data_IF_780330810883
#
_entry.id   IF_780330810883
#
_cell.length_a   1.000
_cell.length_b   1.000
_cell.length_c   1.000
_cell.angle_alpha   90.00
_cell.angle_beta   90.00
_cell.angle_gamma   90.00
#
_symmetry.space_group_name_H-M   'P 1'
#
loop_
_entity.id
_entity.type
_entity.pdbx_description
1 polymer ?
#
# COMPACT_ATOMS: atom_id res chain seq x y z
N UNK A 1 -1.68 -17.85 -39.74
CA UNK A 1 -0.55 -17.58 -39.46
C UNK A 1 -0.85 -16.45 -38.26
N UNK A 2 -1.48 -16.52 -37.35
CA UNK A 2 -2.25 -15.55 -36.43
C UNK A 2 -1.27 -14.56 -35.33
N UNK A 3 -0.81 -14.04 -35.66
CA UNK A 3 0.28 -12.92 -34.78
C UNK A 3 -0.51 -12.88 -33.29
N UNK A 4 -0.67 -13.49 -31.74
CA UNK A 4 -0.91 -13.53 -30.76
C UNK A 4 -0.19 -12.44 -30.40
N UNK A 5 -0.83 -11.65 -30.30
CA UNK A 5 -0.56 -9.58 -29.74
C UNK A 5 -0.41 -9.95 -28.17
N UNK A 6 0.15 -9.40 -27.67
CA UNK A 6 0.86 -9.28 -26.34
C UNK A 6 0.08 -8.29 -25.97
N UNK A 7 -0.86 -8.16 -25.98
CA UNK A 7 -1.62 -7.21 -25.11
C UNK A 7 -2.00 -7.23 -23.71
N UNK A 8 -1.49 -8.28 -22.71
CA UNK A 8 -1.96 -8.53 -21.20
C UNK A 8 -0.77 -7.51 -20.86
N UNK A 9 0.66 -7.80 -21.52
CA UNK A 9 1.84 -6.95 -20.82
C UNK A 9 1.76 -5.54 -20.76
N UNK A 10 1.12 -5.00 -22.20
CA UNK A 10 1.15 -3.43 -21.94
C UNK A 10 0.04 -2.57 -21.04
N UNK A 11 -1.55 -2.98 -20.72
CA UNK A 11 -2.16 -2.63 -20.23
C UNK A 11 -1.88 -2.73 -18.53
N UNK A 12 -1.08 -3.81 -17.93
CA UNK A 12 -0.63 -3.81 -16.66
C UNK A 12 0.61 -2.76 -16.65
N UNK A 13 1.52 -2.52 -17.61
CA UNK A 13 2.53 -0.95 -17.51
C UNK A 13 1.33 0.08 -17.38
N UNK A 14 0.71 0.02 -18.34
CA UNK A 14 -0.60 1.26 -18.12
C UNK A 14 -1.46 1.67 -16.37
N UNK A 15 -1.85 0.74 -16.00
CA UNK A 15 -2.44 0.69 -14.69
C UNK A 15 -1.36 1.28 -13.84
N UNK A 16 0.11 0.59 -13.67
CA UNK A 16 1.61 0.98 -12.81
C UNK A 16 1.23 2.64 -13.06
N UNK A 17 1.45 2.92 -14.27
CA UNK A 17 1.81 4.53 -14.37
C UNK A 17 1.08 5.50 -14.00
N UNK A 18 -0.62 5.19 -14.20
CA UNK A 18 -1.79 5.43 -13.38
C UNK A 18 -1.52 5.50 -12.05
N UNK A 19 -1.23 4.42 -11.38
CA UNK A 19 -0.75 4.62 -9.89
C UNK A 19 0.60 5.49 -9.41
N UNK A 20 1.18 5.24 -10.45
CA UNK A 20 2.42 5.88 -9.54
C UNK A 20 2.01 7.60 -9.98
N UNK A 21 0.98 8.43 -11.03
CA UNK A 21 0.84 9.53 -11.41
C UNK A 21 -0.08 9.69 -9.94
N UNK A 22 -1.08 9.46 -9.73
CA UNK A 22 -2.12 9.07 -8.35
C UNK A 22 -0.98 9.43 -7.14
N UNK A 23 -0.20 8.43 -6.78
CA UNK A 23 0.72 8.59 -5.55
C UNK A 23 1.51 9.84 -5.76
N UNK A 24 2.21 10.63 -6.79
CA UNK A 24 2.51 12.00 -7.08
C UNK A 24 2.13 12.62 -7.13
N UNK A 25 0.52 12.86 -7.51
CA UNK A 25 -0.62 14.06 -6.64
C UNK A 25 -0.92 13.78 -5.51
N UNK A 26 -0.55 13.08 -4.71
CA UNK A 26 -0.94 13.05 -3.06
C UNK A 26 0.31 13.57 -2.37
N UNK A 27 1.44 13.25 -3.51
CA UNK A 27 2.48 13.62 -2.38
C UNK A 27 3.42 12.39 -2.12
N UNK A 28 2.61 11.03 -2.16
CA UNK A 28 3.23 10.22 -1.52
C UNK A 28 4.28 9.29 -2.71
N UNK A 29 4.30 9.96 -3.80
CA UNK A 29 5.72 9.63 -4.79
C UNK A 29 6.41 10.98 -5.04
N UNK A 30 7.52 11.31 -4.50
CA UNK A 30 8.35 12.66 -4.64
C UNK A 30 9.48 12.41 -5.95
N UNK A 31 9.88 11.05 -6.54
CA UNK A 31 10.64 10.57 -7.86
C UNK A 31 10.43 11.05 -8.82
N UNK A 32 11.00 10.95 -10.08
CA UNK A 32 10.89 10.67 -11.14
C UNK A 32 11.12 9.47 -11.78
N UNK A 33 10.49 8.74 -12.87
CA UNK A 33 10.45 7.80 -13.53
C UNK A 33 11.44 8.07 -15.00
N UNK A 34 12.39 7.26 -15.66
CA UNK A 34 12.77 6.99 -16.65
C UNK A 34 12.64 5.93 -17.02
N UNK A 35 12.39 5.84 -18.77
CA UNK A 35 12.37 4.79 -19.42
C UNK A 35 14.01 4.70 -19.80
N UNK A 36 14.43 3.76 -19.62
CA UNK A 36 15.81 2.92 -20.37
C UNK A 36 15.32 1.87 -20.81
N UNK A 37 15.88 2.21 -22.58
CA UNK A 37 15.66 1.11 -23.88
C UNK A 37 16.95 0.37 -23.70
N UNK A 38 17.57 -0.73 -22.61
CA UNK A 38 18.30 -1.43 -23.24
C UNK A 38 17.79 -2.77 -23.22
N UNK A 39 18.74 -3.39 -24.44
CA UNK A 39 18.34 -4.45 -24.64
C UNK A 39 16.53 -5.18 -25.24
N UNK A 40 15.97 -3.87 -25.97
CA UNK A 40 14.69 -4.37 -26.05
C UNK A 40 13.60 -4.90 -25.16
N UNK A 41 13.95 -4.50 -23.75
CA UNK A 41 12.77 -4.37 -22.66
C UNK A 41 12.86 -3.13 -22.05
N UNK A 42 11.99 -2.65 -21.99
CA UNK A 42 11.47 -1.78 -21.13
C UNK A 42 11.77 -1.43 -19.67
N UNK A 43 13.14 -1.31 -19.01
CA UNK A 43 13.43 -0.77 -17.36
C UNK A 43 12.27 0.75 -16.79
N UNK A 44 12.29 0.22 -16.30
CA UNK A 44 11.60 1.57 -14.81
C UNK A 44 12.64 2.18 -14.15
N UNK A 45 13.88 3.26 -14.75
CA UNK A 45 14.78 3.68 -13.44
C UNK A 45 14.07 5.23 -12.90
N UNK A 46 14.20 4.44 -11.63
CA UNK A 46 13.67 5.46 -10.15
C UNK A 46 14.76 6.44 -9.88
N UNK A 47 14.26 8.08 -9.88
CA UNK A 47 15.40 8.91 -10.18
C UNK A 47 14.98 10.12 -8.73
N UNK A 48 15.75 10.87 -7.86
CA UNK A 48 15.98 11.86 -7.19
C UNK A 48 14.97 12.50 -7.82
N UNK A 49 14.32 14.01 -7.61
CA UNK A 49 13.47 15.12 -8.22
C UNK A 49 13.34 16.26 -7.40
N UNK A 50 13.69 17.22 -7.31
CA UNK A 50 14.30 18.23 -6.41
C UNK A 50 12.49 18.93 -6.69
N UNK A 51 11.78 19.23 -7.99
CA UNK A 51 10.52 19.08 -8.15
C UNK A 51 9.52 18.58 -7.33
N UNK A 52 9.79 17.54 -6.98
CA UNK A 52 8.72 16.54 -6.20
C UNK A 52 9.24 17.11 -4.48
N UNK A 53 10.26 17.66 -4.52
CA UNK A 53 10.35 17.85 -2.72
C UNK A 53 9.54 19.52 -2.42
N UNK A 54 10.18 20.09 -4.22
CA UNK A 54 9.30 21.68 -3.79
C UNK A 54 7.39 21.75 -3.64
N UNK A 55 7.71 20.54 -4.52
CA UNK A 55 5.67 20.10 -4.17
C UNK A 55 4.87 19.61 -3.22
N UNK A 56 6.41 19.21 -2.51
CA UNK A 56 5.42 18.39 -1.29
C UNK A 56 5.29 19.72 -0.35
N UNK A 57 6.63 20.59 -0.59
CA UNK A 57 6.74 21.82 0.67
C UNK A 57 5.59 22.67 0.32
N UNK A 58 5.14 22.78 -0.66
CA UNK A 58 3.99 23.59 -1.12
C UNK A 58 2.72 22.96 -0.62
N UNK A 59 1.89 21.65 -0.31
CA UNK A 59 1.33 20.90 0.05
C UNK A 59 1.47 21.00 1.30
N UNK A 60 2.62 20.73 2.16
CA UNK A 60 2.56 21.23 3.46
C UNK A 60 1.89 22.78 3.63
N UNK A 61 2.27 23.58 3.04
CA UNK A 61 2.54 25.07 3.35
C UNK A 61 0.63 25.59 2.79
N UNK A 62 0.24 24.22 2.25
CA UNK A 62 -1.05 24.61 1.83
C UNK A 62 -2.27 24.16 3.53
N UNK A 63 -1.67 22.81 3.31
CA UNK A 63 -1.92 21.80 4.31
C UNK A 63 -2.23 23.01 6.12
N UNK A 64 -1.29 23.60 6.11
CA UNK A 64 -0.78 24.51 7.87
C UNK A 64 -2.13 25.73 7.23
N UNK A 65 -1.84 26.33 6.06
CA UNK A 65 -2.86 27.59 5.93
C UNK A 65 -4.17 27.06 5.84
N UNK A 66 -4.79 26.21 5.34
CA UNK A 66 -5.90 25.74 5.29
C UNK A 66 -6.42 24.86 6.60
N UNK A 67 -5.53 24.67 7.42
CA UNK A 67 -5.79 24.27 9.10
C UNK A 67 -6.20 25.54 10.01
N UNK A 68 -5.01 26.68 9.65
CA UNK A 68 -4.96 27.44 10.31
C UNK A 68 -6.81 28.25 9.98
N UNK A 69 -6.94 28.22 8.92
CA UNK A 69 -8.63 29.06 8.62
C UNK A 69 -9.55 27.82 9.02
N UNK A 70 -9.39 27.03 9.11
CA UNK A 70 -11.01 25.91 9.53
C UNK A 70 -10.68 25.51 10.80
N UNK A 71 -9.65 25.88 11.81
CA UNK A 71 -9.86 25.77 13.14
C UNK A 71 -11.23 26.86 13.92
N UNK A 72 -10.79 27.96 13.88
CA UNK A 72 -11.56 28.62 14.48
C UNK A 72 -12.72 29.08 13.86
N UNK A 73 -13.38 28.63 12.55
CA UNK A 73 -14.34 28.39 11.95
C UNK A 73 -15.13 27.30 12.71
N UNK A 74 -14.55 26.19 12.44
CA UNK A 74 -15.16 24.74 13.34
C UNK A 74 -15.84 25.14 14.91
N UNK A 75 -14.39 25.75 15.19
CA UNK A 75 -14.47 26.74 16.98
C UNK A 75 -16.14 27.39 16.93
N UNK A 76 -16.77 27.96 15.89
CA UNK A 76 -17.23 28.78 15.95
C UNK A 76 -19.31 28.10 15.38
N UNK A 77 -19.00 27.04 14.72
CA UNK A 77 -20.04 26.24 14.40
C UNK A 77 -20.70 25.35 15.50
N UNK A 78 -21.48 26.03 15.45
CA UNK A 78 -22.69 24.97 16.27
C UNK A 78 -23.57 24.02 15.43
N UNK A 79 -23.29 22.61 16.22
CA UNK A 79 -23.84 21.46 15.38
C UNK A 79 -25.23 20.86 16.35
N UNK A 80 -26.64 20.50 16.19
CA UNK A 80 -27.35 20.34 16.44
C UNK A 80 -27.53 19.01 17.59
N UNK A 81 -26.48 18.21 17.50
CA UNK A 81 -26.07 17.22 17.75
C UNK A 81 -25.04 16.80 18.32
N UNK A 82 -23.57 17.88 18.56
CA UNK A 82 -22.12 17.95 18.97
C UNK A 82 -22.80 18.85 20.66
N UNK A 83 -21.97 17.66 21.16
CA UNK A 83 -21.47 17.91 22.89
C UNK A 83 -20.30 18.81 22.91
N UNK A 84 -19.59 19.60 24.00
CA UNK A 84 -18.51 20.20 24.20
C UNK A 84 -17.50 19.25 24.23
N UNK A 85 -17.33 17.70 24.37
CA UNK A 85 -16.74 16.97 24.69
C UNK A 85 -16.66 16.52 22.89
N UNK A 86 -17.02 15.94 22.30
CA UNK A 86 -17.20 15.53 20.91
C UNK A 86 -16.80 16.83 19.76
N UNK A 87 -16.80 17.63 20.25
CA UNK A 87 -16.50 19.16 19.42
C UNK A 87 -14.76 19.33 19.68
N UNK A 88 -14.70 19.17 20.60
CA UNK A 88 -13.27 19.42 21.07
C UNK A 88 -12.34 18.16 20.85
N UNK A 89 -12.84 17.05 20.53
CA UNK A 89 -12.39 15.68 20.51
C UNK A 89 -12.32 15.97 18.37
N UNK A 90 -12.92 16.41 18.25
CA UNK A 90 -13.38 16.26 16.62
C UNK A 90 -12.01 17.64 16.21
N UNK A 91 -12.24 18.67 17.20
CA UNK A 91 -10.61 19.58 16.92
C UNK A 91 -9.12 18.75 17.05
N UNK A 92 -9.08 18.25 18.03
CA UNK A 92 -7.90 17.35 18.46
C UNK A 92 -7.72 16.28 17.14
N UNK A 93 -8.56 15.86 16.99
CA UNK A 93 -8.26 14.70 16.00
C UNK A 93 -7.62 15.61 14.29
N UNK A 94 -8.44 16.91 13.97
CA UNK A 94 -8.35 17.62 12.80
C UNK A 94 -7.49 17.74 13.26
N UNK A 95 -6.70 18.33 14.02
CA UNK A 95 -4.93 19.22 14.41
C UNK A 95 -4.08 17.81 13.99
N UNK A 96 -4.28 16.82 14.73
CA UNK A 96 -3.45 15.55 14.76
C UNK A 96 -3.48 15.20 13.43
N UNK A 97 -4.46 15.11 12.52
CA UNK A 97 -4.52 14.48 11.08
C UNK A 97 -3.42 15.45 10.13
N UNK A 98 -3.87 16.60 10.49
CA UNK A 98 -2.38 17.95 10.19
C UNK A 98 -1.30 17.25 10.44
N UNK A 99 -0.61 17.01 11.64
CA UNK A 99 0.22 17.37 11.89
C UNK A 99 0.89 15.57 11.27
N UNK A 100 -0.19 14.71 10.74
CA UNK A 100 0.20 13.65 10.44
C UNK A 100 0.45 13.59 8.58
N UNK A 101 -0.16 14.34 7.89
CA UNK A 101 0.25 14.42 6.59
C UNK A 101 1.47 15.60 6.61
N UNK A 102 1.84 16.18 7.38
CA UNK A 102 2.98 17.04 6.92
C UNK A 102 4.32 16.38 7.59
N UNK A 103 4.26 15.12 8.76
CA UNK A 103 4.86 14.46 9.05
C UNK A 103 5.34 13.57 8.02
N UNK A 104 4.60 12.89 7.10
CA UNK A 104 4.22 11.98 5.95
C UNK A 104 4.91 12.71 4.79
N UNK A 105 4.26 14.11 4.62
CA UNK A 105 4.95 14.70 3.22
C UNK A 105 6.22 15.15 3.77
N UNK A 106 6.56 15.44 4.78
CA UNK A 106 8.30 15.44 5.21
C UNK A 106 9.31 14.28 5.24
N UNK A 107 8.52 13.48 5.35
CA UNK A 107 9.51 12.04 5.54
C UNK A 107 9.71 11.70 3.97
N UNK A 108 8.58 11.70 2.81
CA UNK A 108 9.12 12.02 1.62
C UNK A 108 9.68 12.62 1.13
N UNK A 109 10.21 13.63 1.65
CA UNK A 109 11.18 14.28 1.19
C UNK A 109 12.50 14.86 1.68
N UNK A 110 12.79 13.74 2.99
CA UNK A 110 14.01 13.77 3.43
C UNK A 110 14.47 12.32 3.24
N UNK A 111 13.73 11.24 2.89
CA UNK A 111 14.07 10.00 2.74
C UNK A 111 13.62 9.41 1.51
N UNK A 112 13.47 10.35 0.30
CA UNK A 112 13.52 10.67 -0.98
C UNK A 112 14.60 9.15 -1.20
N UNK A 113 15.58 9.64 -1.20
CA UNK A 113 16.95 9.02 -1.99
C UNK A 113 16.59 7.49 -1.49
N UNK A 114 15.81 7.01 -0.59
CA UNK A 114 15.63 6.02 0.07
C UNK A 114 14.33 5.11 -0.45
N UNK A 115 13.75 5.54 -0.71
CA UNK A 115 12.49 5.22 -1.66
C UNK A 115 12.80 4.80 -3.08
N UNK A 116 13.74 5.73 -3.79
CA UNK A 116 14.15 5.22 -4.95
C UNK A 116 15.00 4.26 -5.02
N UNK A 117 15.77 4.14 -3.49
CA UNK A 117 16.60 2.91 -3.53
C UNK A 117 15.75 1.77 -3.36
N UNK A 118 14.71 1.33 -2.63
CA UNK A 118 13.60 0.87 -2.67
C UNK A 118 13.54 0.23 -3.90
N UNK A 119 13.14 1.31 -4.68
CA UNK A 119 11.91 1.24 -6.25
C UNK A 119 12.85 0.26 -7.55
N UNK A 120 14.38 1.07 -7.35
CA UNK A 120 15.11 0.60 -7.90
C UNK A 120 15.50 -1.21 -8.08
N UNK A 121 15.96 -1.21 -6.62
CA UNK A 121 16.66 -2.86 -6.40
C UNK A 121 15.39 -3.97 -6.41
N UNK A 122 14.08 -3.72 -6.15
CA UNK A 122 12.90 -3.65 -6.60
C UNK A 122 12.51 -4.59 -8.20
N UNK A 123 13.32 -3.84 -9.08
CA UNK A 123 13.06 -3.50 -9.81
C UNK A 123 13.99 -4.46 -10.94
N UNK A 124 15.24 -4.00 -10.19
CA UNK A 124 16.57 -5.29 -10.67
C UNK A 124 16.52 -7.06 -10.43
N UNK A 125 15.38 -7.03 -8.69
CA UNK A 125 15.36 -8.82 -8.57
C UNK A 125 13.95 -8.77 -9.78
N UNK A 126 12.90 -8.04 -9.89
CA UNK A 126 12.24 -8.19 -10.84
C UNK A 126 13.08 -8.60 -12.23
N UNK A 127 13.83 -8.15 -12.66
CA UNK A 127 14.93 -8.61 -13.54
C UNK A 127 15.71 -9.62 -13.86
N UNK A 128 16.13 -10.02 -12.58
CA UNK A 128 16.96 -11.23 -12.01
C UNK A 128 15.77 -12.48 -12.01
N UNK A 129 14.65 -12.46 -11.25
CA UNK A 129 13.68 -13.18 -11.30
C UNK A 129 13.69 -13.52 -12.67
N UNK A 130 13.25 -12.46 -13.56
CA UNK A 130 12.31 -12.85 -14.77
C UNK A 130 13.87 -13.68 -15.77
N UNK A 131 14.59 -13.36 -15.50
CA UNK A 131 16.11 -13.87 -16.13
C UNK A 131 16.23 -14.95 -16.37
N UNK A 132 16.23 -15.64 -14.59
CA UNK A 132 15.97 -16.77 -14.25
C UNK A 132 15.17 -17.73 -14.47
N UNK A 133 14.13 -17.18 -14.33
CA UNK A 133 12.76 -17.77 -14.55
C UNK A 133 12.22 -17.69 -15.84
N UNK A 134 12.64 -17.10 -16.93
CA UNK A 134 12.09 -17.18 -18.56
C UNK A 134 11.14 -18.34 -18.88
N UNK A 135 11.10 -19.57 -18.02
CA UNK A 135 10.19 -20.48 -18.37
C UNK A 135 8.96 -20.40 -16.94
N UNK A 136 9.10 -20.04 -16.42
CA UNK A 136 8.36 -20.51 -14.85
C UNK A 136 7.30 -19.08 -15.01
N UNK A 137 5.96 -19.80 -14.22
CA UNK A 137 4.87 -19.39 -14.86
C UNK A 137 4.52 -17.84 -14.71
N UNK A 138 3.90 -17.16 -16.09
CA UNK A 138 3.64 -15.92 -15.78
C UNK A 138 2.27 -15.77 -15.71
N UNK A 139 1.49 -16.60 -15.32
CA UNK A 139 0.26 -16.55 -14.80
C UNK A 139 -0.24 -16.26 -13.20
N UNK A 140 0.73 -16.50 -12.58
CA UNK A 140 1.13 -16.34 -11.20
C UNK A 140 1.21 -15.19 -10.84
N UNK A 141 2.30 -14.57 -11.47
CA UNK A 141 2.87 -12.90 -11.82
C UNK A 141 1.45 -11.98 -12.21
N UNK A 142 1.13 -12.63 -13.00
CA UNK A 142 -0.07 -12.27 -13.92
C UNK A 142 -1.62 -11.70 -12.68
N UNK A 143 -1.74 -13.15 -11.60
CA UNK A 143 -2.86 -13.42 -10.54
C UNK A 143 -2.61 -11.95 -9.20
N UNK A 144 -0.82 -12.22 -9.45
CA UNK A 144 -0.62 -11.32 -7.98
C UNK A 144 -0.66 -9.59 -8.48
N UNK A 145 -0.57 -9.12 -9.77
CA UNK A 145 -1.20 -8.25 -10.32
C UNK A 145 -2.74 -7.98 -10.39
N UNK A 146 -3.30 -9.08 -10.92
CA UNK A 146 -4.97 -8.34 -11.04
C UNK A 146 -5.54 -8.46 -9.41
N UNK A 147 -4.92 -9.32 -9.06
CA UNK A 147 -5.20 -9.16 -7.06
C UNK A 147 -5.20 -7.54 -6.57
N UNK A 148 -3.84 -7.13 -6.79
CA UNK A 148 -3.51 -5.78 -6.62
C UNK A 148 -4.36 -4.73 -7.54
N UNK A 149 -4.75 -4.95 -8.81
CA UNK A 149 -5.98 -4.13 -9.37
C UNK A 149 -7.19 -4.44 -8.57
N UNK A 150 -7.47 -5.52 -8.46
CA UNK A 150 -8.87 -5.21 -7.54
C UNK A 150 -9.17 -4.69 -6.42
N UNK A 151 -7.80 -4.92 -5.62
CA UNK A 151 -8.31 -4.74 -4.21
C UNK A 151 -7.88 -2.85 -4.37
N UNK A 152 -7.00 -2.16 -5.57
CA UNK A 152 -7.22 -0.87 -5.62
C UNK A 152 -8.46 -0.44 -5.87
N UNK A 153 -9.08 -0.81 -6.66
CA UNK A 153 -10.34 -0.35 -7.64
C UNK A 153 -11.31 -0.74 -6.87
N UNK A 154 -11.53 -1.73 -6.16
CA UNK A 154 -12.24 -1.99 -4.80
C UNK A 154 -12.23 -1.38 -3.14
N UNK A 155 -10.95 -0.30 -3.22
CA UNK A 155 -10.57 0.96 -2.23
C UNK A 155 -10.92 2.12 -2.71
N UNK A 156 -10.86 2.34 -4.12
CA UNK A 156 -10.99 3.24 -5.26
C UNK A 156 -12.96 3.34 -4.97
N UNK A 157 -13.52 2.20 -4.71
CA UNK A 157 -15.05 2.23 -5.19
C UNK A 157 -15.28 2.44 -3.73
N UNK A 158 -14.97 2.09 -2.66
CA UNK A 158 -15.16 2.41 -1.16
C UNK A 158 -15.41 3.96 -1.17
N UNK A 159 -14.12 4.94 -1.43
CA UNK A 159 -13.58 5.89 -1.27
C UNK A 159 -14.60 6.65 -1.98
N UNK A 160 -14.85 6.68 -3.70
CA UNK A 160 -16.50 7.00 -4.17
C UNK A 160 -16.87 7.39 -3.55
N UNK A 161 -18.01 5.77 -3.13
CA UNK A 161 -19.10 5.71 -2.33
C UNK A 161 -19.36 7.00 -0.99
N UNK A 162 -18.05 6.74 -0.15
CA UNK A 162 -17.54 7.55 0.99
C UNK A 162 -18.05 9.25 0.27
N UNK A 163 -17.20 9.86 -0.79
CA UNK A 163 -17.23 10.69 -1.28
C UNK A 163 -18.44 11.21 -1.48
N UNK A 164 -19.07 10.61 -2.13
CA UNK A 164 -21.00 10.82 -3.03
C UNK A 164 -21.82 10.75 -1.43
N UNK A 165 -21.63 10.25 -0.62
CA UNK A 165 -22.56 10.03 0.71
C UNK A 165 -22.27 11.27 1.85
N UNK A 166 -20.96 11.83 1.98
CA UNK A 166 -20.50 12.91 2.40
C UNK A 166 -20.95 14.46 1.33
N UNK A 167 -21.58 14.41 0.04
CA UNK A 167 -21.89 15.57 -0.48
C UNK A 167 -23.04 15.68 -0.84
N UNK A 168 -24.05 14.15 -0.51
CA UNK A 168 -25.44 14.33 -0.11
C UNK A 168 -25.63 15.03 1.12
N UNK A 169 -25.02 15.08 2.19
CA UNK A 169 -25.84 15.46 3.54
C UNK A 169 -24.77 16.35 4.13
N UNK A 170 -23.15 16.44 4.20
CA UNK A 170 -22.61 17.55 4.53
C UNK A 170 -22.74 18.65 3.22
N UNK A 171 -23.53 19.98 3.14
CA UNK A 171 -22.72 21.26 2.01
C UNK A 171 -21.67 21.56 2.52
N UNK A 172 -21.40 21.70 3.91
CA UNK A 172 -20.13 22.52 4.64
C UNK A 172 -18.36 21.69 3.71
N UNK A 173 -18.06 22.54 2.92
CA UNK A 173 -17.11 22.12 2.41
C UNK A 173 -15.71 21.76 3.69
N UNK A 174 -15.85 23.11 5.01
CA UNK A 174 -14.78 22.74 5.94
C UNK A 174 -14.71 21.75 6.66
N UNK A 175 -15.96 20.73 6.81
CA UNK A 175 -15.67 19.36 7.02
C UNK A 175 -14.97 18.38 6.57
N UNK A 176 -15.03 18.59 4.83
CA UNK A 176 -14.57 17.94 4.06
C UNK A 176 -13.34 18.20 4.18
N UNK A 177 -12.52 18.95 4.04
CA UNK A 177 -11.12 19.26 4.56
C UNK A 177 -10.67 19.03 5.41
N UNK A 178 -11.39 19.00 6.48
CA UNK A 178 -10.99 18.83 7.54
C UNK A 178 -10.29 17.53 8.00
N UNK A 179 -11.66 16.76 8.23
CA UNK A 179 -11.72 15.27 8.46
C UNK A 179 -11.75 14.37 7.44
N UNK A 180 -11.61 14.54 6.10
CA UNK A 180 -12.06 13.71 4.94
C UNK A 180 -10.11 13.29 4.36
N UNK A 181 -9.74 14.93 4.17
CA UNK A 181 -8.71 14.56 3.37
C UNK A 181 -7.44 14.40 4.22
N UNK A 182 -6.86 14.35 6.01
CA UNK A 182 -6.37 13.67 7.11
C UNK A 182 -6.05 12.53 6.69
N UNK A 183 -8.43 11.70 6.83
CA UNK A 183 -8.14 9.99 6.22
C UNK A 183 -8.05 9.44 4.91
N UNK A 184 -8.34 10.38 3.83
CA UNK A 184 -7.92 9.84 2.45
C UNK A 184 -6.56 10.05 2.50
N UNK A 185 -5.51 10.82 3.04
CA UNK A 185 -4.20 10.80 2.91
C UNK A 185 -3.11 9.69 3.58
N UNK A 186 -3.71 9.49 4.93
CA UNK A 186 -3.22 8.30 5.31
C UNK A 186 -3.83 6.74 4.91
N UNK A 187 -5.31 6.37 4.16
CA UNK A 187 -5.67 5.60 3.20
C UNK A 187 -4.94 5.38 2.89
N UNK A 188 -4.62 6.46 1.71
CA UNK A 188 -3.40 6.02 0.95
C UNK A 188 -2.43 5.27 1.02
N UNK A 189 -1.59 6.04 2.16
CA UNK A 189 -0.13 5.79 2.59
C UNK A 189 -0.59 4.63 3.03
N UNK A 190 -1.46 3.86 3.54
CA UNK A 190 -1.46 2.17 4.37
C UNK A 190 -1.72 1.68 2.98
N UNK A 191 -2.11 1.44 1.87
CA UNK A 191 -2.51 0.59 0.67
C UNK A 191 -1.12 1.14 -0.14
N UNK A 192 -0.49 2.15 -0.23
CA UNK A 192 1.03 1.83 -0.90
C UNK A 192 1.77 0.67 0.26
N UNK A 193 1.79 1.04 0.94
CA UNK A 193 2.57 -0.22 2.07
C UNK A 193 2.16 -1.09 2.00
N UNK A 194 0.69 -1.28 1.93
CA UNK A 194 0.11 -3.14 1.74
C UNK A 194 0.60 -3.41 0.07
N UNK A 195 0.58 -2.50 -0.94
CA UNK A 195 0.67 -2.92 -2.14
C UNK A 195 2.27 -3.22 -2.56
N UNK A 196 3.60 -2.57 -1.83
CA UNK A 196 5.19 -2.75 -1.94
C UNK A 196 5.26 -3.92 -0.87
N UNK A 197 4.54 -4.36 0.27
CA UNK A 197 4.76 -5.49 0.83
C UNK A 197 4.65 -7.01 0.11
N UNK A 198 2.76 -6.51 -0.85
CA UNK A 198 2.95 -7.82 -1.63
C UNK A 198 3.42 -8.31 -2.74
N UNK A 199 3.96 -7.11 -3.46
CA UNK A 199 5.24 -7.24 -4.16
C UNK A 199 6.38 -8.18 -3.85
N UNK A 200 6.46 -7.30 -2.78
CA UNK A 200 7.88 -8.12 -2.23
C UNK A 200 7.87 -9.49 -1.70
N UNK A 201 6.27 -10.01 -0.67
CA UNK A 201 5.75 -11.70 -0.46
C UNK A 201 5.57 -12.34 -1.92
N UNK A 202 5.32 -11.34 -3.01
CA UNK A 202 5.21 -12.33 -4.20
C UNK A 202 6.32 -13.16 -4.25
N UNK A 203 7.42 -12.07 -4.65
CA UNK A 203 8.79 -12.45 -5.08
C UNK A 203 9.56 -13.26 -3.97
N UNK A 204 9.28 -13.16 -2.64
CA UNK A 204 10.04 -14.13 -1.97
C UNK A 204 9.34 -15.79 -2.15
N UNK A 205 7.61 -15.68 -2.47
CA UNK A 205 7.15 -16.77 -2.70
C UNK A 205 7.48 -17.71 -3.94
N UNK A 206 8.08 -16.59 -5.29
CA UNK A 206 8.22 -17.51 -6.31
C UNK A 206 10.07 -17.72 -5.93
N UNK A 207 10.43 -17.15 -4.95
CA UNK A 207 12.12 -17.82 -4.70
C UNK A 207 11.89 -18.99 -4.05
N UNK A 208 11.18 -18.80 -2.58
CA UNK A 208 10.70 -20.35 -2.02
C UNK A 208 10.50 -21.61 -2.88
N UNK A 209 9.92 -21.07 -3.56
CA UNK A 209 9.43 -22.28 -5.20
C UNK A 209 10.47 -22.68 -5.79
N UNK A 210 10.76 -21.91 -5.99
CA UNK A 210 12.17 -22.60 -7.01
C UNK A 210 13.17 -23.04 -6.19
N UNK A 211 13.18 -22.86 -4.95
CA UNK A 211 13.88 -23.49 -3.82
C UNK A 211 13.62 -24.87 -4.02
N UNK A 212 12.24 -25.14 -3.61
CA UNK A 212 11.63 -26.18 -3.55
C UNK A 212 11.55 -27.22 -4.90
N UNK A 213 11.91 -26.95 -5.93
CA UNK A 213 11.30 -27.16 -7.22
C UNK A 213 13.28 -27.30 -7.30
N UNK A 214 14.20 -27.54 -7.11
CA UNK A 214 15.11 -27.57 -7.21
C UNK A 214 15.55 -28.79 -6.48
N UNK A 215 15.26 -28.50 -4.97
CA UNK A 215 15.10 -29.45 -4.21
C UNK A 215 14.60 -30.92 -4.92
N UNK A 216 13.46 -30.95 -4.97
CA UNK A 216 12.50 -32.24 -5.83
C UNK A 216 13.64 -32.97 -6.66
N UNK A 217 14.03 -31.75 -7.79
CA UNK A 217 14.99 -32.49 -8.58
C UNK A 217 16.06 -32.96 -8.38
N UNK A 218 16.52 -32.86 -7.06
CA UNK A 218 17.83 -33.56 -6.49
C UNK A 218 17.45 -35.04 -5.55
N UNK A 219 16.11 -35.25 -5.13
CA UNK A 219 15.63 -36.39 -4.79
C UNK A 219 14.81 -37.12 -6.00
N UNK A 220 15.04 -37.83 -6.91
CA UNK A 220 14.24 -38.63 -7.28
C UNK A 220 13.32 -39.02 -6.61
N UNK A 221 12.04 -39.26 -7.38
CA UNK A 221 10.70 -40.18 -6.25
C UNK A 221 11.36 -41.34 -5.66
N UNK A 222 11.40 -41.58 -4.39
CA UNK A 222 11.39 -43.05 -3.84
C UNK A 222 10.26 -43.38 -4.16
N UNK A 223 9.96 -44.26 -5.58
CA UNK A 223 9.76 -45.36 -4.96
C UNK A 223 10.59 -46.26 -4.06
N UNK A 224 9.81 -46.93 -3.06
CA UNK A 224 10.36 -47.56 -2.61
C UNK A 224 11.06 -49.05 -3.25
N UNK A 225 11.78 -49.06 -3.83
CA UNK A 225 12.48 -49.64 -4.51
C UNK A 225 14.35 -49.93 -3.36
N UNK A 226 13.81 -50.05 -2.22
CA UNK A 226 14.72 -51.46 -1.85
C UNK A 226 16.08 -51.60 -2.76
N UNK A 227 16.85 -51.16 -2.86
CA UNK A 227 18.55 -52.20 -2.99
C UNK A 227 19.84 -50.96 -2.92
N UNK A 228 20.59 -51.58 -1.73
CA UNK A 228 21.56 -51.01 -1.11
C UNK A 228 22.51 -50.32 -2.47
N UNK A 229 22.44 -49.14 -3.04
CA UNK A 229 23.79 -48.57 -3.30
C UNK A 229 23.80 -47.19 -2.60
N UNK A 230 25.33 -47.27 -2.12
CA UNK A 230 25.64 -45.71 -2.17
C UNK A 230 25.65 -44.91 -3.62
N UNK A 231 24.52 -44.32 -3.66
CA UNK A 231 24.39 -43.64 -4.72
C UNK A 231 24.85 -42.03 -4.15
N UNK A 232 26.16 -41.59 -4.42
CA UNK A 232 27.09 -40.19 -4.50
C UNK A 232 25.72 -39.56 -5.27
N UNK A 233 24.76 -38.23 -4.36
CA UNK A 233 24.51 -37.42 -5.04
C UNK A 233 25.17 -36.76 -5.91
N UNK A 234 24.90 -36.59 -7.59
CA UNK A 234 26.39 -35.94 -8.52
C UNK A 234 25.40 -34.47 -8.32
N UNK A 235 25.66 -33.76 -7.37
CA UNK A 235 25.25 -32.11 -7.64
C UNK A 235 26.23 -31.40 -9.18
N UNK A 236 25.59 -31.41 -10.15
CA UNK A 236 26.02 -30.35 -11.32
C UNK A 236 26.15 -29.16 -11.20
N UNK A 237 27.24 -28.63 -11.04
CA UNK A 237 28.23 -27.30 -11.38
C UNK A 237 27.05 -26.33 -11.39
N UNK A 238 25.96 -26.56 -12.87
CA UNK A 238 24.79 -26.23 -12.81
C UNK A 238 23.81 -25.68 -11.71
N UNK A 239 23.54 -26.73 -10.43
CA UNK A 239 22.35 -26.39 -9.64
C UNK A 239 23.46 -25.97 -9.08
N UNK A 240 24.66 -25.77 -8.49
CA UNK A 240 25.08 -25.50 -7.15
C UNK A 240 25.15 -23.73 -7.62
N UNK A 241 25.28 -23.38 -9.11
CA UNK A 241 25.03 -21.89 -9.43
C UNK A 241 23.83 -21.55 -9.70
N UNK A 242 22.87 -22.13 -9.80
CA UNK A 242 21.33 -21.93 -9.33
C UNK A 242 21.01 -21.93 -7.96
N UNK A 243 21.27 -22.44 -7.32
CA UNK A 243 21.53 -22.06 -5.63
C UNK A 243 22.14 -20.87 -4.93
N UNK A 244 23.21 -20.94 -5.47
CA UNK A 244 24.24 -20.18 -4.90
C UNK A 244 23.20 -18.63 -5.59
N UNK A 245 22.78 -18.22 -6.94
CA UNK A 245 22.01 -17.34 -7.20
C UNK A 245 20.60 -17.06 -6.06
N UNK A 246 20.23 -18.44 -6.17
CA UNK A 246 18.68 -18.46 -5.29
C UNK A 246 19.34 -17.35 -3.67
N UNK A 247 19.69 -17.94 -3.09
CA UNK A 247 20.13 -17.42 -2.42
C UNK A 247 20.64 -16.32 -1.88
N UNK A 248 21.64 -15.51 -2.98
CA UNK A 248 21.75 -14.08 -3.53
C UNK A 248 20.76 -13.38 -3.44
N UNK A 249 19.38 -13.92 -4.27
CA UNK A 249 18.36 -13.09 -4.25
C UNK A 249 17.42 -13.57 -3.13
N UNK A 250 17.40 -14.18 -2.58
CA UNK A 250 16.85 -14.12 -1.02
C UNK A 250 17.51 -13.18 -0.35
N UNK A 251 18.81 -13.38 -0.08
CA UNK A 251 19.58 -12.43 0.76
C UNK A 251 19.04 -10.80 0.62
N UNK A 252 19.36 -9.91 -0.87
CA UNK A 252 18.40 -9.02 -1.36
C UNK A 252 17.27 -9.05 -0.97
N UNK A 253 16.19 -9.77 -1.02
CA UNK A 253 14.56 -9.53 -0.77
C UNK A 253 14.63 -9.34 0.78
N UNK A 254 16.23 -10.21 1.56
CA UNK A 254 15.71 -9.84 2.92
C UNK A 254 15.78 -8.34 2.94
N UNK A 255 17.11 -7.70 2.45
CA UNK A 255 17.40 -6.59 3.04
C UNK A 255 16.90 -5.21 2.44
N UNK A 256 15.83 -5.71 1.45
CA UNK A 256 14.75 -5.05 0.55
C UNK A 256 13.50 -4.78 1.38
N UNK A 257 13.55 -5.72 2.22
CA UNK A 257 12.32 -6.08 3.12
C UNK A 257 12.64 -5.16 4.29
N UNK A 258 13.64 -5.36 5.10
CA UNK A 258 14.53 -4.68 6.24
C UNK A 258 14.19 -3.22 5.95
N UNK A 259 14.67 -2.83 4.21
CA UNK A 259 15.04 -1.52 3.94
C UNK A 259 13.30 -0.78 4.12
N UNK A 260 12.30 -1.63 3.63
CA UNK A 260 11.02 -0.90 3.38
C UNK A 260 10.21 -0.95 4.64
N UNK A 261 10.74 -1.87 5.53
CA UNK A 261 10.22 -1.90 6.84
C UNK A 261 10.38 -0.56 7.49
N UNK A 262 11.92 -0.38 7.74
CA UNK A 262 12.61 0.99 8.32
C UNK A 262 11.72 2.11 7.70
N UNK A 263 12.01 2.07 6.47
CA UNK A 263 10.61 3.50 5.63
C UNK A 263 9.50 3.66 6.18
N UNK A 264 8.87 2.66 6.06
CA UNK A 264 7.53 2.54 6.55
C UNK A 264 7.09 2.75 7.86
N UNK A 265 7.69 2.06 8.39
CA UNK A 265 7.40 1.93 10.03
C UNK A 265 7.07 2.99 10.67
N UNK A 266 7.41 4.48 10.77
CA UNK A 266 6.99 5.59 11.65
C UNK A 266 5.92 6.46 10.54
N UNK A 267 5.83 6.58 9.56
CA UNK A 267 4.95 7.17 9.05
C UNK A 267 3.73 6.01 8.97
N UNK A 268 3.74 4.81 9.28
CA UNK A 268 2.65 4.12 9.28
C UNK A 268 2.38 3.56 10.83
N UNK A 269 2.62 4.40 11.62
CA UNK A 269 2.51 4.42 13.49
C UNK A 269 1.89 5.72 13.07
N UNK A 270 2.02 6.56 12.83
CA UNK A 270 1.41 7.69 13.04
C UNK A 270 0.04 7.44 12.02
N UNK A 271 0.14 7.36 11.10
CA UNK A 271 -1.07 6.68 10.37
C UNK A 271 -2.08 5.81 11.16
N UNK A 272 -1.26 4.69 11.82
CA UNK A 272 -2.59 3.81 12.10
C UNK A 272 -3.06 4.32 13.59
N UNK A 273 -1.94 5.23 14.39
CA UNK A 273 -2.67 6.46 15.41
C UNK A 273 -3.87 7.42 15.32
N UNK A 274 -3.46 7.75 14.07
CA UNK A 274 -4.51 8.41 13.61
C UNK A 274 -5.79 7.38 13.28
N UNK A 275 -5.83 7.12 12.31
CA UNK A 275 -6.84 5.46 12.21
C UNK A 275 -7.34 4.98 13.27
N UNK A 276 -6.84 4.85 14.47
CA UNK A 276 -7.81 4.02 15.51
C UNK A 276 -7.99 5.52 16.38
N UNK A 277 -7.75 6.63 16.31
CA UNK A 277 -8.41 7.87 17.32
C UNK A 277 -10.11 8.27 16.59
N UNK A 278 -9.54 7.74 15.26
CA UNK A 278 -10.52 8.14 14.41
C UNK A 278 -12.19 7.09 14.14
N UNK A 279 -11.22 6.10 14.28
CA UNK A 279 -11.77 5.08 14.60
C UNK A 279 -12.99 4.80 15.85
N UNK A 280 -12.30 5.28 17.02
CA UNK A 280 -12.59 5.39 17.92
C UNK A 280 -13.90 6.67 18.47
N UNK A 281 -13.68 8.07 17.57
CA UNK A 281 -14.43 8.72 17.36
C UNK A 281 -15.66 8.45 16.59
N UNK A 282 -15.47 7.56 15.19
CA UNK A 282 -16.74 7.67 14.63
C UNK A 282 -17.22 6.48 15.05
N UNK A 283 -17.03 5.85 16.49
CA UNK A 283 -17.41 4.13 16.90
C UNK A 283 -18.55 4.72 17.51
N UNK A 284 -18.11 6.04 17.96
CA UNK A 284 -19.12 6.58 19.06
C UNK A 284 -19.96 7.12 18.28
N UNK A 285 -20.74 7.58 16.87
CA UNK A 285 -21.34 8.02 16.26
C UNK A 285 -22.17 7.16 15.67
N UNK A 286 -21.67 5.32 15.57
CA UNK A 286 -22.54 4.60 15.05
C UNK A 286 -23.13 3.62 15.88
N UNK A 287 -22.30 3.91 17.01
CA UNK A 287 -22.65 3.00 18.62
C UNK A 287 -24.30 3.85 18.87
N UNK A 288 -24.21 5.18 18.79
CA UNK A 288 -25.35 6.25 19.46
C UNK A 288 -26.84 5.79 19.65
N UNK A 289 -26.95 5.19 17.66
CA UNK A 289 -28.70 5.54 17.71
C UNK A 289 -28.58 3.75 17.50
N UNK A 290 -28.00 3.01 17.99
CA UNK A 290 -27.86 1.71 18.04
C UNK A 290 -28.35 1.35 19.97
N UNK A 291 -27.74 2.28 20.46
CA UNK A 291 -28.08 2.01 22.51
C UNK A 291 -29.13 2.75 22.85
N UNK A 292 -29.44 4.33 21.53
CA UNK A 292 -30.60 4.96 22.21
C UNK A 292 -31.83 5.11 21.88
N UNK A 293 -32.66 4.19 22.63
CA UNK A 293 -34.23 4.05 22.11
C UNK A 293 -35.01 5.07 21.50
N UNK A 294 -34.44 6.54 21.68
CA UNK A 294 -34.83 7.91 21.45
C UNK A 294 -34.85 7.72 19.95
N UNK A 295 -36.55 8.27 19.16
CA UNK A 295 -36.84 8.41 18.13
C UNK A 295 -36.05 9.46 17.17
N UNK A 296 -35.67 10.56 17.89
CA UNK A 296 -34.82 11.71 17.69
C UNK A 296 -33.85 11.36 16.89
N UNK A 297 -32.53 10.24 17.21
CA UNK A 297 -31.62 9.98 16.87
C UNK A 297 -31.51 8.71 15.65
N UNK A 298 -33.09 8.20 15.63
CA UNK A 298 -32.81 7.25 14.86
C UNK A 298 -32.72 8.02 13.29
N UNK A 299 -32.66 8.84 12.51
CA UNK A 299 -32.47 9.04 11.49
C UNK A 299 -30.94 7.56 10.41
N UNK A 300 -31.82 6.98 10.00
CA UNK A 300 -31.15 5.47 9.21
C UNK A 300 -30.32 6.26 8.39
N UNK A 301 -30.52 7.89 7.52
CA UNK A 301 -29.87 7.97 6.59
C UNK A 301 -28.20 8.21 7.62
N UNK A 302 -28.10 9.01 8.53
CA UNK A 302 -26.90 9.55 9.53
C UNK A 302 -26.70 7.91 9.57
N UNK A 303 -26.91 7.33 10.58
CA UNK A 303 -26.26 5.96 10.66
C UNK A 303 -25.84 5.83 9.43
N UNK A 304 -26.51 5.26 8.39
CA UNK A 304 -26.21 3.87 7.10
C UNK A 304 -24.78 5.04 6.83
N UNK A 305 -24.48 6.43 6.57
CA UNK A 305 -22.72 7.41 6.37
C UNK A 305 -22.11 6.39 7.22
N UNK A 306 -22.20 6.84 8.70
CA UNK A 306 -21.07 6.67 9.63
C UNK A 306 -21.19 5.24 9.28
N UNK A 307 -21.79 4.13 9.14
CA UNK A 307 -21.17 3.23 8.61
C UNK A 307 -20.37 2.86 7.63
N UNK A 308 -20.48 3.64 6.63
CA UNK A 308 -19.81 3.44 5.68
C UNK A 308 -18.26 4.40 5.70
N UNK A 309 -18.62 5.17 6.48
CA UNK A 309 -17.27 5.98 7.09
C UNK A 309 -16.08 5.01 7.99
N UNK A 310 -17.24 4.28 8.72
CA UNK A 310 -16.52 3.09 9.10
C UNK A 310 -16.02 2.13 8.95
N UNK A 311 -16.42 1.79 7.87
CA UNK A 311 -15.89 0.33 6.75
C UNK A 311 -14.86 0.79 5.85
N UNK A 312 -14.98 2.27 5.29
CA UNK A 312 -13.61 3.21 4.58
C UNK A 312 -12.35 3.03 5.64
N UNK A 313 -12.63 3.28 7.22
CA UNK A 313 -11.61 3.24 7.84
C UNK A 313 -11.08 2.06 8.19
N UNK A 314 -11.50 0.50 8.60
CA UNK A 314 -11.32 -0.57 8.37
C UNK A 314 -10.76 -0.90 7.26
N UNK A 315 -11.60 -0.79 6.30
CA UNK A 315 -10.64 -1.45 4.57
C UNK A 315 -9.36 -1.71 4.92
N UNK A 316 -8.74 -0.30 4.32
CA UNK A 316 -7.16 -0.44 4.37
C UNK A 316 -6.44 -0.89 5.35
N UNK A 317 -6.94 -1.47 6.72
CA UNK A 317 -6.34 -1.31 7.92
C UNK A 317 -6.52 -3.30 7.90
N UNK A 318 -7.06 -3.52 7.66
CA UNK A 318 -7.80 -5.23 7.56
C UNK A 318 -6.88 -5.54 6.60
N UNK A 319 -6.97 -5.39 5.62
CA UNK A 319 -5.91 -5.80 4.26
C UNK A 319 -4.48 -5.45 4.90
N UNK A 320 -4.24 -4.63 5.12
CA UNK A 320 -2.21 -4.31 5.90
C UNK A 320 -2.13 -5.56 6.79
N UNK A 321 -3.23 -5.66 7.49
CA UNK A 321 -2.93 -6.71 8.76
C UNK A 321 -2.84 -8.29 8.33
N UNK A 322 -4.04 -8.73 7.69
CA UNK A 322 -3.68 -9.56 6.84
C UNK A 322 -2.74 -9.99 6.01
N UNK A 323 -1.87 -8.97 5.29
CA UNK A 323 -1.02 -9.66 4.64
C UNK A 323 0.51 -9.46 5.43
N UNK A 324 0.51 -8.27 6.28
CA UNK A 324 1.88 -8.64 7.55
C UNK A 324 1.61 -10.30 8.09
N UNK A 325 0.52 -10.54 7.95
CA UNK A 325 0.73 -11.92 8.71
C UNK A 325 0.91 -13.20 7.85
N UNK A 326 0.76 -12.73 6.53
CA UNK A 326 0.90 -14.00 5.47
C UNK A 326 2.57 -13.82 5.26
N UNK A 327 3.11 -12.50 4.97
CA UNK A 327 4.88 -12.27 4.79
C UNK A 327 5.91 -12.89 5.92
N UNK A 328 5.28 -12.95 7.31
CA UNK A 328 5.96 -13.25 8.16
C UNK A 328 5.96 -14.86 8.00
N UNK A 329 5.23 -15.98 7.80
CA UNK A 329 4.76 -17.01 7.32
C UNK A 329 5.59 -17.07 6.08
N UNK A 330 5.92 -16.29 5.54
CA UNK A 330 7.29 -16.65 3.91
C UNK A 330 8.71 -16.16 4.15
N UNK A 331 8.74 -15.26 5.13
CA UNK A 331 10.08 -15.13 5.78
C UNK A 331 10.89 -16.03 6.68
N UNK A 332 9.72 -17.14 7.84
CA UNK A 332 10.29 -17.67 8.81
C UNK A 332 9.86 -19.63 7.69
#
# INVERSE_FOLDING_TARGET
MMEVRSEPHQNSLWMLRVLIIFFKLIGLATFTHRFDMQKKRMLYIFQYSKFGIVYNAVLISLMLASNYILIPFRINLEYENETKLTKRIGIVQSIFGTVVICTVLLFYCVDQKYLVRIMNRLTDIEHVIDCLYSLYNPIRRRRVSCNLIIVCILNTCVLIVFVTTQLLVYTNPVTWLSDTLPTFHVGWLIMQYFMLVTIIQADFADVNRALQNLSRVSTPDLRPQFLCQTRRVIVTNSTVHQLLKLRDVHCLLCEISGTVSDFYSLPILFGVAFLSLTLVYDGYFVLLPLLMSDEEFKDYRFFAIDVVWFIYLIYPLALLTNRITKILNEVE
#
